data_IF_059459911973
#
_entry.id   IF_059459911973
#
_cell.length_a   1.000
_cell.length_b   1.000
_cell.length_c   1.000
_cell.angle_alpha   90.00
_cell.angle_beta   90.00
_cell.angle_gamma   90.00
#
_symmetry.space_group_name_H-M   'P 1'
#
loop_
_entity.id
_entity.type
_entity.pdbx_description
1 polymer ?
#
# COMPACT_ATOMS: atom_id res chain seq x y z
N UNK A 1 62.62 -9.21 -23.58
CA UNK A 1 61.43 -8.08 -24.23
C UNK A 1 60.04 -8.68 -23.99
N UNK A 2 59.39 -9.19 -22.73
CA UNK A 2 58.26 -9.97 -22.66
C UNK A 2 57.47 -8.61 -22.76
N UNK A 3 56.20 -8.24 -23.59
CA UNK A 3 54.80 -7.69 -23.45
C UNK A 3 54.00 -7.91 -22.37
N UNK A 4 54.14 -7.23 -21.06
CA UNK A 4 52.97 -7.08 -20.36
C UNK A 4 51.49 -6.83 -21.36
N UNK A 5 50.79 -7.69 -21.11
CA UNK A 5 49.30 -7.83 -21.24
C UNK A 5 48.57 -7.55 -20.10
N UNK A 6 48.70 -6.22 -19.48
CA UNK A 6 47.32 -6.28 -18.41
C UNK A 6 46.11 -6.57 -19.03
N UNK A 7 45.44 -7.49 -19.16
CA UNK A 7 43.96 -7.73 -18.97
C UNK A 7 43.42 -6.84 -18.28
N UNK A 8 42.75 -6.04 -18.96
CA UNK A 8 41.40 -4.83 -18.15
C UNK A 8 40.86 -6.10 -17.60
N UNK A 9 41.13 -6.53 -16.08
CA UNK A 9 39.40 -6.78 -16.12
C UNK A 9 38.61 -5.70 -15.30
N UNK A 10 38.53 -5.06 -16.66
CA UNK A 10 36.86 -4.49 -17.21
C UNK A 10 36.37 -5.75 -16.23
N UNK A 11 35.86 -5.03 -14.74
CA UNK A 11 34.69 -5.74 -14.25
C UNK A 11 33.46 -5.55 -14.97
N UNK A 12 32.81 -5.99 -15.59
CA UNK A 12 31.47 -5.95 -16.35
C UNK A 12 30.46 -5.83 -14.91
N UNK A 13 30.54 -4.87 -14.20
CA UNK A 13 29.71 -4.67 -13.04
C UNK A 13 28.56 -3.95 -14.21
N UNK A 14 27.72 -5.32 -14.28
CA UNK A 14 26.37 -5.06 -15.08
C UNK A 14 25.35 -3.75 -13.94
N UNK A 15 25.57 -2.58 -14.82
CA UNK A 15 24.42 -1.64 -13.72
C UNK A 15 23.16 -1.63 -13.04
N UNK A 16 22.92 -3.37 -13.25
CA UNK A 16 21.79 -3.55 -12.70
C UNK A 16 21.87 -4.67 -10.96
N UNK A 17 22.90 -4.56 -10.94
CA UNK A 17 23.14 -5.19 -9.68
C UNK A 17 23.47 -4.27 -8.30
N UNK A 18 23.23 -3.19 -8.01
CA UNK A 18 22.38 -1.95 -7.03
C UNK A 18 21.29 -2.15 -6.99
N UNK A 19 20.94 -3.43 -6.07
CA UNK A 19 19.88 -3.57 -6.14
C UNK A 19 19.14 -2.70 -5.00
N UNK A 20 18.66 -1.67 -5.61
CA UNK A 20 18.42 -0.32 -4.32
C UNK A 20 17.31 -1.18 -3.60
N UNK A 21 17.55 -1.14 -2.11
CA UNK A 21 16.81 -2.20 -1.21
C UNK A 21 14.98 -1.65 -1.37
N UNK A 22 14.31 -2.43 -1.18
CA UNK A 22 12.82 -2.30 -1.14
C UNK A 22 12.71 -1.57 0.16
N UNK A 23 12.13 -0.12 0.62
CA UNK A 23 11.49 -0.21 1.10
C UNK A 23 9.99 0.06 1.15
N UNK A 24 9.46 -0.28 2.63
CA UNK A 24 7.98 -0.49 3.10
C UNK A 24 7.73 0.55 3.70
N UNK A 25 6.56 1.17 3.06
CA UNK A 25 5.84 2.27 3.69
C UNK A 25 4.26 1.69 4.45
N UNK A 26 3.89 2.23 5.45
CA UNK A 26 2.55 2.03 5.46
C UNK A 26 1.87 3.20 5.47
N UNK A 27 0.29 3.60 5.22
CA UNK A 27 -0.40 4.36 4.85
C UNK A 27 -1.38 4.94 5.61
N UNK A 28 -1.62 5.62 6.48
CA UNK A 28 -3.00 5.25 7.15
C UNK A 28 -3.44 6.87 6.59
N UNK A 29 -4.93 6.83 6.58
CA UNK A 29 -5.68 7.51 5.99
C UNK A 29 -7.55 7.60 7.12
N UNK A 30 -6.76 9.38 7.90
CA UNK A 30 -8.57 8.89 9.10
C UNK A 30 -9.64 9.63 7.93
N UNK A 31 -10.05 8.94 7.77
CA UNK A 31 -11.69 9.37 6.74
C UNK A 31 -13.13 9.75 7.81
N UNK A 32 -12.89 9.69 8.94
CA UNK A 32 -13.76 9.48 10.09
C UNK A 32 -13.19 9.81 11.22
N UNK A 33 -12.89 11.01 12.06
CA UNK A 33 -12.54 11.06 12.94
C UNK A 33 -13.06 11.34 14.21
N UNK A 34 -14.85 11.30 14.25
CA UNK A 34 -15.52 11.30 14.78
C UNK A 34 -15.79 9.49 15.23
N UNK A 35 -15.66 8.95 14.55
CA UNK A 35 -15.28 7.19 15.02
C UNK A 35 -14.44 6.42 15.12
N UNK A 36 -13.06 7.46 14.84
CA UNK A 36 -11.51 6.98 14.96
C UNK A 36 -11.85 5.67 13.57
N UNK A 37 -12.15 5.69 12.33
CA UNK A 37 -11.97 5.07 11.24
C UNK A 37 -11.04 5.26 10.36
N UNK A 38 -9.99 4.28 10.24
CA UNK A 38 -8.80 4.90 9.56
C UNK A 38 -8.71 3.27 8.66
N UNK A 39 -8.12 3.96 7.65
CA UNK A 39 -7.63 3.20 6.36
C UNK A 39 -6.06 2.94 6.40
N UNK A 40 -5.85 1.53 6.00
CA UNK A 40 -4.29 1.35 6.23
C UNK A 40 -4.04 0.74 4.50
N UNK A 41 -2.85 1.27 4.06
CA UNK A 41 -2.34 0.82 3.28
C UNK A 41 -1.10 0.81 2.77
N UNK A 42 -0.45 -0.24 2.24
CA UNK A 42 0.79 -0.31 1.95
C UNK A 42 1.59 -0.10 0.77
N UNK A 43 3.31 0.28 0.60
CA UNK A 43 3.69 0.59 -0.41
C UNK A 43 5.32 0.07 -0.19
N UNK A 44 5.80 -0.36 -1.63
CA UNK A 44 6.96 -1.31 -2.18
C UNK A 44 7.64 -0.21 -2.72
N UNK A 45 8.47 0.66 -2.06
CA UNK A 45 9.64 1.88 -2.83
C UNK A 45 11.16 1.30 -3.29
N UNK A 46 11.49 1.22 -4.35
CA UNK A 46 13.01 1.56 -4.61
C UNK A 46 13.38 3.03 -5.94
N UNK A 47 14.18 2.78 -6.12
CA UNK A 47 14.61 3.86 -6.67
C UNK A 47 14.04 3.66 -8.32
N UNK A 48 13.69 2.37 -8.85
CA UNK A 48 13.27 2.70 -10.09
C UNK A 48 11.85 2.48 -9.79
N UNK A 49 11.13 2.01 -9.09
CA UNK A 49 9.80 1.48 -9.16
C UNK A 49 9.18 1.80 -7.97
N UNK A 50 8.06 2.17 -7.69
CA UNK A 50 7.22 1.95 -6.58
C UNK A 50 5.55 1.02 -7.00
N UNK A 51 5.11 -0.02 -5.82
CA UNK A 51 3.94 -0.51 -5.71
C UNK A 51 2.99 -0.15 -4.64
N UNK A 52 2.06 0.51 -4.69
CA UNK A 52 1.22 0.36 -3.59
C UNK A 52 -0.13 0.16 -3.75
N UNK A 53 -0.60 -0.67 -2.65
CA UNK A 53 -2.20 -1.49 -2.66
C UNK A 53 -2.70 -0.86 -1.40
N UNK A 54 -3.62 -0.24 -1.79
CA UNK A 54 -5.16 -0.06 -1.07
C UNK A 54 -6.26 -1.46 -0.99
N UNK A 55 -6.17 -1.82 -0.08
CA UNK A 55 -7.27 -2.57 -0.56
C UNK A 55 -8.49 -2.28 0.59
N UNK A 56 -9.56 -2.13 -0.24
CA UNK A 56 -10.88 -0.93 0.04
C UNK A 56 -11.82 -2.06 0.13
N UNK A 57 -13.08 -1.78 0.77
CA UNK A 57 -14.33 -2.16 0.31
C UNK A 57 -14.87 -2.31 -1.12
N UNK A 58 -15.40 -3.39 -1.70
CA UNK A 58 -15.69 -3.15 -3.13
C UNK A 58 -14.77 -3.08 -4.31
N UNK A 59 -13.29 -3.56 -3.62
CA UNK A 59 -12.43 -4.38 -4.35
C UNK A 59 -12.36 -5.57 -5.09
N UNK A 60 -13.63 -6.22 -4.68
CA UNK A 60 -14.08 -7.29 -4.98
C UNK A 60 -13.75 -8.18 -6.53
N UNK A 61 -12.96 -8.71 -6.47
CA UNK A 61 -12.36 -9.18 -7.99
C UNK A 61 -11.52 -8.34 -8.55
N UNK A 62 -11.05 -7.14 -8.13
CA UNK A 62 -10.24 -6.43 -8.86
C UNK A 62 -8.53 -6.55 -7.99
N UNK A 63 -7.76 -6.04 -8.88
CA UNK A 63 -6.12 -5.76 -8.14
C UNK A 63 -6.45 -4.51 -7.15
N UNK A 64 -6.10 -4.95 -6.30
CA UNK A 64 -5.47 -3.81 -4.75
C UNK A 64 -4.62 -2.89 -5.08
N UNK A 65 -4.12 -3.08 -6.56
CA UNK A 65 -3.10 -2.41 -6.82
C UNK A 65 -3.42 -0.56 -7.05
N UNK A 66 -3.22 0.17 -6.89
CA UNK A 66 -3.57 1.51 -6.72
C UNK A 66 -2.32 2.58 -6.75
N UNK A 67 -1.06 1.95 -7.61
CA UNK A 67 0.41 2.75 -8.43
C UNK A 67 -0.37 3.56 -9.14
N UNK A 68 0.16 4.72 -9.08
CA UNK A 68 -0.24 5.92 -10.15
C UNK A 68 -1.83 6.31 -9.97
N UNK A 69 -2.83 5.75 -8.98
CA UNK A 69 -3.99 6.64 -8.90
C UNK A 69 -4.02 8.10 -8.16
N UNK A 70 -4.88 8.47 -8.89
CA UNK A 70 -5.34 9.66 -7.81
C UNK A 70 -6.20 9.55 -6.91
N UNK A 71 -5.66 10.07 -5.79
CA UNK A 71 -6.41 9.92 -4.23
C UNK A 71 -7.18 10.81 -3.92
N UNK A 72 -7.09 11.69 -5.06
CA UNK A 72 -8.33 12.93 -5.08
C UNK A 72 -9.67 12.74 -5.76
N UNK A 73 -9.90 11.71 -5.92
CA UNK A 73 -10.62 11.27 -6.99
C UNK A 73 -11.78 10.22 -6.37
N UNK A 74 -12.46 10.18 -5.39
CA UNK A 74 -13.54 9.80 -4.22
C UNK A 74 -14.64 8.91 -5.26
N UNK A 75 -14.66 8.99 -6.39
CA UNK A 75 -15.40 8.05 -7.08
C UNK A 75 -14.51 6.94 -8.16
N UNK A 76 -13.29 7.36 -7.96
CA UNK A 76 -12.04 6.69 -8.26
C UNK A 76 -11.97 5.37 -7.28
N UNK A 77 -11.77 5.67 -6.12
CA UNK A 77 -11.91 5.33 -5.30
C UNK A 77 -12.41 4.29 -4.39
N UNK A 78 -13.82 5.04 -4.61
CA UNK A 78 -15.24 4.18 -3.95
C UNK A 78 -16.24 4.23 -4.87
N UNK A 79 -15.86 3.40 -5.95
CA UNK A 79 -17.06 3.44 -7.39
C UNK A 79 -18.60 3.37 -6.81
N UNK A 80 -18.81 2.40 -6.20
CA UNK A 80 -20.04 2.11 -5.51
C UNK A 80 -20.95 2.55 -4.36
N UNK A 81 -19.69 3.64 -3.86
CA UNK A 81 -20.23 4.07 -2.66
C UNK A 81 -21.70 6.04 -3.35
N UNK A 82 -20.91 5.49 -4.38
CA UNK A 82 -21.74 6.85 -5.44
C UNK A 82 -22.89 5.81 -6.12
N UNK A 83 -23.25 4.82 -6.34
CA UNK A 83 -24.01 4.20 -6.96
C UNK A 83 -25.25 3.45 -5.69
N UNK A 84 -25.01 3.73 -4.39
CA UNK A 84 -26.33 3.56 -3.89
C UNK A 84 -26.99 4.75 -3.46
N UNK A 85 -28.36 4.87 -4.49
CA UNK A 85 -29.04 6.02 -4.15
C UNK A 85 -28.97 7.15 -3.72
N UNK A 86 -29.02 8.05 -4.47
CA UNK A 86 -29.06 9.74 -4.60
C UNK A 86 -29.82 10.14 -3.33
N UNK A 87 -31.02 9.71 -3.39
CA UNK A 87 -31.81 9.31 -1.78
C UNK A 87 -31.54 9.34 -0.72
N UNK A 88 -30.71 8.34 -0.16
CA UNK A 88 -30.26 7.98 1.22
C UNK A 88 -29.16 8.93 1.41
N UNK A 89 -28.38 10.17 0.59
CA UNK A 89 -27.60 11.05 0.66
C UNK A 89 -27.30 12.05 1.71
N UNK A 90 -28.72 12.63 2.38
CA UNK A 90 -28.19 13.65 3.41
C UNK A 90 -27.71 13.27 4.43
N UNK A 91 -27.57 11.95 4.93
CA UNK A 91 -26.43 11.95 5.97
C UNK A 91 -24.99 10.72 5.93
N UNK A 92 -25.49 10.76 4.52
CA UNK A 92 -23.53 10.27 4.04
C UNK A 92 -23.09 11.46 2.98
N UNK A 93 -23.74 12.61 3.20
CA UNK A 93 -23.07 13.86 2.74
C UNK A 93 -22.09 14.52 3.51
N UNK A 94 -22.00 14.73 4.81
CA UNK A 94 -21.66 14.53 5.74
C UNK A 94 -20.17 14.22 5.76
N UNK A 95 -20.06 12.96 5.19
CA UNK A 95 -18.56 12.21 4.68
C UNK A 95 -17.82 12.68 3.61
N UNK A 96 -19.26 13.50 2.48
CA UNK A 96 -18.29 13.66 0.93
C UNK A 96 -17.50 15.37 1.29
N UNK A 97 -19.01 16.27 1.85
CA UNK A 97 -18.23 17.50 2.27
C UNK A 97 -17.35 17.91 2.87
N UNK A 98 -16.48 17.30 3.87
CA UNK A 98 -15.23 16.90 4.19
C UNK A 98 -14.07 16.28 3.95
N UNK A 99 -14.07 16.06 2.70
CA UNK A 99 -12.87 14.61 1.51
C UNK A 99 -11.98 15.63 1.35
N UNK A 100 -12.36 16.92 1.50
CA UNK A 100 -10.71 17.73 1.41
C UNK A 100 -10.00 18.29 2.59
N UNK A 101 -10.21 16.86 3.38
CA UNK A 101 -9.54 16.87 4.96
C UNK A 101 -9.26 15.64 5.47
N UNK A 102 -9.36 14.50 4.80
CA UNK A 102 -9.05 13.06 5.24
C UNK A 102 -7.52 13.47 5.32
N UNK A 103 -7.16 13.57 6.65
CA UNK A 103 -5.65 13.48 7.10
C UNK A 103 -5.25 12.06 6.86
N UNK A 104 -3.76 12.57 6.55
CA UNK A 104 -2.91 11.23 6.49
C UNK A 104 -2.07 11.21 6.68
N UNK A 105 -0.97 10.00 6.98
CA UNK A 105 0.42 9.61 8.00
C UNK A 105 0.50 8.73 6.96
N UNK A 106 1.72 9.24 6.70
CA UNK A 106 2.88 7.55 5.79
C UNK A 106 4.17 7.51 6.79
N UNK A 107 4.59 6.17 6.59
CA UNK A 107 5.22 5.52 7.95
C UNK A 107 6.14 4.91 7.61
N UNK A 108 7.45 5.34 7.90
CA UNK A 108 8.59 3.80 7.20
C UNK A 108 8.65 2.98 8.11
N UNK A 109 8.12 1.59 7.59
CA UNK A 109 8.14 0.36 8.65
C UNK A 109 9.11 -0.33 8.65
N UNK A 110 9.89 -0.18 7.33
CA UNK A 110 11.04 -1.40 7.22
C UNK A 110 12.12 -1.17 5.70
N UNK A 111 12.59 -2.46 5.73
CA UNK A 111 12.95 -3.00 4.50
C UNK A 111 13.43 -4.29 4.02
N UNK A 112 12.32 -4.68 3.16
CA UNK A 112 12.76 -5.94 2.37
C UNK A 112 13.78 -6.22 1.59
N UNK A 113 14.10 -7.70 1.55
CA UNK A 113 14.62 -8.19 0.59
C UNK A 113 13.94 -8.41 -0.74
N UNK A 114 12.67 -8.52 -0.57
CA UNK A 114 11.41 -9.19 -1.63
C UNK A 114 11.78 -8.50 -3.08
N UNK A 115 11.52 -8.84 -3.92
CA UNK A 115 11.26 -8.25 -5.59
C UNK A 115 9.92 -7.72 -5.62
N UNK A 116 9.90 -7.24 -6.79
CA UNK A 116 8.72 -6.68 -7.13
C UNK A 116 7.62 -7.80 -7.41
N UNK A 117 7.96 -9.04 -8.10
CA UNK A 117 7.45 -9.86 -8.76
C UNK A 117 7.16 -10.97 -7.71
N UNK A 118 7.88 -11.07 -6.47
CA UNK A 118 7.34 -11.80 -5.41
C UNK A 118 6.81 -11.03 -4.65
N UNK A 119 6.48 -9.57 -4.29
CA UNK A 119 5.69 -8.57 -4.01
C UNK A 119 3.72 -8.80 -4.78
N UNK A 120 4.22 -9.35 -6.02
CA UNK A 120 2.86 -9.30 -6.68
C UNK A 120 2.35 -10.56 -7.37
N UNK A 121 3.43 -11.14 -6.67
CA UNK A 121 2.77 -12.98 -6.42
C UNK A 121 1.89 -13.34 -5.64
N UNK A 122 2.85 -12.66 -4.10
CA UNK A 122 2.11 -12.95 -3.05
C UNK A 122 1.10 -12.38 -2.86
N UNK A 123 0.60 -11.27 -3.22
CA UNK A 123 -0.52 -10.58 -3.33
C UNK A 123 -1.92 -11.32 -3.57
N UNK A 124 -1.88 -11.75 -4.59
CA UNK A 124 -2.63 -13.24 -5.63
C UNK A 124 -3.44 -14.21 -4.54
N UNK A 125 -2.13 -14.54 -3.53
CA UNK A 125 -2.35 -15.35 -2.28
C UNK A 125 -3.50 -14.52 -1.52
N UNK A 126 -3.49 -13.55 -0.89
CA UNK A 126 -4.73 -13.32 -0.09
C UNK A 126 -6.06 -12.75 -0.53
N UNK A 127 -6.94 -13.35 0.47
CA UNK A 127 -8.16 -13.04 -0.16
C UNK A 127 -8.31 -11.58 -0.69
N UNK A 128 -9.10 -11.21 -1.87
CA UNK A 128 -9.80 -10.48 -2.25
C UNK A 128 -10.80 -9.87 -1.89
N UNK A 129 -11.68 -11.26 -1.42
CA UNK A 129 -13.18 -10.13 -0.95
C UNK A 129 -13.11 -9.84 0.64
N UNK A 130 -13.32 -8.50 0.15
CA UNK A 130 -13.80 -7.97 1.55
C UNK A 130 -14.64 -8.10 2.66
N UNK A 131 -14.46 -7.28 3.60
CA UNK A 131 -15.51 -8.14 4.63
C UNK A 131 -14.81 -7.58 5.89
N UNK A 132 -15.61 -6.34 6.29
CA UNK A 132 -14.85 -5.50 7.72
C UNK A 132 -14.79 -6.19 8.65
N UNK A 133 -13.65 -6.47 9.05
CA UNK A 133 -13.43 -6.98 10.37
C UNK A 133 -13.36 -8.59 10.43
N UNK A 134 -12.97 -8.63 8.95
CA UNK A 134 -12.40 -10.25 9.24
C UNK A 134 -11.21 -10.46 8.15
N UNK A 135 -11.64 -10.15 6.75
CA UNK A 135 -10.70 -9.53 5.54
C UNK A 135 -10.88 -8.28 5.20
N UNK A 136 -10.47 -6.81 5.58
CA UNK A 136 -10.24 -5.87 5.38
C UNK A 136 -8.86 -5.24 5.25
N UNK A 137 -8.46 -3.86 4.87
CA UNK A 137 -7.09 -3.39 5.04
C UNK A 137 -6.29 -3.65 5.85
N UNK A 138 -6.90 -3.68 7.33
CA UNK A 138 -6.06 -4.07 8.46
C UNK A 138 -5.44 -5.42 8.53
N UNK A 139 -6.34 -6.09 8.07
CA UNK A 139 -5.91 -7.76 7.78
C UNK A 139 -4.69 -8.12 6.46
N UNK A 140 -5.01 -7.06 5.56
CA UNK A 140 -4.30 -7.22 4.58
C UNK A 140 -2.78 -6.78 4.51
N UNK A 141 -2.83 -5.54 4.98
CA UNK A 141 -1.53 -5.02 5.30
C UNK A 141 -1.17 -5.40 6.59
N UNK A 142 -1.56 -6.21 7.81
CA UNK A 142 -0.62 -6.79 8.40
C UNK A 142 -0.14 -8.33 8.04
N UNK A 143 -0.88 -9.48 6.78
CA UNK A 143 -0.31 -10.30 6.07
C UNK A 143 1.14 -9.90 5.64
N UNK A 144 0.24 -8.62 4.38
CA UNK A 144 1.81 -8.19 3.63
C UNK A 144 3.25 -7.73 4.67
N UNK A 145 2.95 -7.45 6.08
CA UNK A 145 3.67 -7.19 6.97
C UNK A 145 4.47 -8.06 7.51
N UNK A 146 3.69 -9.33 7.61
CA UNK A 146 4.04 -10.10 8.27
C UNK A 146 5.54 -11.12 7.57
N UNK A 147 4.31 -11.02 6.04
CA UNK A 147 5.01 -11.83 5.04
C UNK A 147 6.85 -11.23 4.47
N UNK A 148 6.58 -10.06 4.41
CA UNK A 148 7.94 -9.60 4.14
C UNK A 148 8.85 -8.66 4.65
N UNK A 149 8.38 -8.29 5.85
CA UNK A 149 9.43 -8.19 7.32
C UNK A 149 9.19 -8.69 8.43
N UNK A 150 8.60 -10.08 9.12
CA UNK A 150 8.30 -10.28 9.70
C UNK A 150 7.81 -9.65 11.52
N UNK A 151 7.45 -8.57 10.96
CA UNK A 151 6.70 -7.61 11.78
C UNK A 151 5.10 -7.08 11.43
N UNK A 152 4.31 -7.71 11.57
CA UNK A 152 2.78 -7.50 11.10
C UNK A 152 2.61 -6.23 11.99
N UNK A 153 1.70 -5.62 11.32
CA UNK A 153 0.65 -4.21 11.63
C UNK A 153 -0.13 -4.69 12.70
N UNK A 154 -0.34 -4.01 14.03
CA UNK A 154 -1.84 -3.99 14.10
C UNK A 154 -2.99 -3.77 14.03
N UNK A 155 -4.44 -5.15 14.05
CA UNK A 155 -5.31 -5.61 13.09
C UNK A 155 -6.32 -4.43 13.87
N UNK A 156 -6.34 -4.44 15.25
CA UNK A 156 -7.57 -3.45 16.02
C UNK A 156 -6.90 -2.25 16.32
N UNK A 157 -5.68 -1.79 16.01
CA UNK A 157 -5.01 -0.78 16.97
C UNK A 157 -4.49 0.24 16.22
N UNK A 158 -4.84 -0.10 15.10
CA UNK A 158 -4.39 0.80 14.25
C UNK A 158 -4.21 2.52 14.60
N UNK A 159 -5.07 3.01 15.49
CA UNK A 159 -4.75 4.46 16.30
C UNK A 159 -3.44 4.50 16.89
N UNK A 160 -2.62 3.84 17.39
CA UNK A 160 -1.68 3.45 17.93
C UNK A 160 -0.37 4.01 16.88
N UNK A 161 -0.43 3.51 16.08
CA UNK A 161 0.55 4.06 15.05
C UNK A 161 -0.27 5.65 14.49
N UNK A 162 -1.30 5.58 14.37
CA UNK A 162 -1.73 7.06 14.39
C UNK A 162 -1.17 8.25 15.51
N UNK A 163 -0.86 7.64 16.69
CA UNK A 163 -0.74 8.75 17.38
C UNK A 163 0.61 8.91 17.83
N UNK A 164 1.83 7.73 17.48
CA UNK A 164 3.11 7.49 17.43
C UNK A 164 3.70 9.21 16.96
#
# INVERSE_FOLDING_TARGET
MFLFILSLLALNINPNTLTSKTKVYLHLEEFNPRYNLLHIGISFNNLNKNLRYDFRAFNDGKSCLTTGMDRYNPEQMFPDLYLCDKKKNEEMMDITDNMDKILRKDIFWGITNKTFEEIIEFEKTINTKYTLGIYDCRHYVNKFTAWCLDKPTPVWKLYELWDD
#
